data_IF_300579619344
#
_entry.id   IF_300579619344
#
_cell.length_a   1.000
_cell.length_b   1.000
_cell.length_c   1.000
_cell.angle_alpha   90.00
_cell.angle_beta   90.00
_cell.angle_gamma   90.00
#
_symmetry.space_group_name_H-M   'P 1'
#
loop_
_entity.id
_entity.type
_entity.pdbx_description
1 polymer ?
#
# COMPACT_ATOMS: atom_id res chain seq x y z
N UNK A 1 7.17 31.10 0.68
CA UNK A 1 5.93 29.90 1.00
C UNK A 1 6.28 29.08 0.73
N UNK A 2 7.07 28.21 1.34
CA UNK A 2 7.45 26.71 0.73
C UNK A 2 5.99 26.16 0.13
N UNK A 3 5.14 25.96 -0.67
CA UNK A 3 3.86 24.88 -0.61
C UNK A 3 4.49 23.45 -1.02
N UNK A 4 4.21 22.32 0.57
CA UNK A 4 4.63 21.71 0.16
C UNK A 4 3.96 20.81 -0.71
N UNK A 5 5.09 19.68 -1.44
CA UNK A 5 4.15 19.15 -2.58
C UNK A 5 2.78 18.09 -2.00
N UNK A 6 1.91 17.85 -2.31
CA UNK A 6 1.07 17.52 -2.39
C UNK A 6 1.15 15.71 -2.99
N UNK A 7 1.70 15.14 -2.19
CA UNK A 7 2.22 13.29 -2.10
C UNK A 7 0.89 13.06 -2.75
N UNK A 8 0.33 12.54 -4.22
CA UNK A 8 -0.84 11.56 -3.96
C UNK A 8 -0.47 10.45 -3.84
N UNK A 9 -1.27 9.79 -3.40
CA UNK A 9 -0.65 8.24 -2.68
C UNK A 9 -2.18 7.65 -3.69
N UNK A 10 -1.92 6.45 -4.42
CA UNK A 10 -2.50 5.23 -4.84
C UNK A 10 -2.65 3.87 -4.04
N UNK A 11 -3.19 3.31 -4.50
CA UNK A 11 -3.58 1.55 -4.55
C UNK A 11 -2.88 0.99 -4.86
N UNK A 12 -1.70 -0.21 -4.36
CA UNK A 12 -0.92 -0.74 -5.18
C UNK A 12 -1.08 -2.08 -4.34
N UNK A 13 -1.39 -3.25 -4.88
CA UNK A 13 -1.67 -4.34 -4.70
C UNK A 13 0.04 -5.57 -5.06
N UNK A 14 0.02 -5.99 -3.83
CA UNK A 14 1.52 -6.69 -3.50
C UNK A 14 1.44 -8.00 -4.51
N UNK A 15 2.64 -8.17 -5.03
CA UNK A 15 2.56 -8.99 -6.18
C UNK A 15 3.20 -10.53 -5.33
N UNK A 16 4.36 -10.06 -4.26
CA UNK A 16 5.15 -10.71 -3.53
C UNK A 16 5.45 -10.59 -2.23
N UNK A 17 5.23 -11.92 -1.34
CA UNK A 17 5.32 -11.78 0.31
C UNK A 17 6.47 -10.96 0.16
N UNK A 18 6.92 -10.03 1.29
CA UNK A 18 8.24 -9.60 1.74
C UNK A 18 7.49 -8.41 2.81
N UNK A 19 9.17 -7.80 2.49
CA UNK A 19 8.58 -6.13 3.25
C UNK A 19 8.50 -5.20 2.01
N UNK A 20 7.59 -4.60 2.25
CA UNK A 20 6.94 -3.22 1.42
C UNK A 20 6.92 -2.20 2.05
N UNK A 21 7.66 -0.82 2.15
CA UNK A 21 7.52 0.42 2.54
C UNK A 21 7.95 0.42 3.96
N UNK A 22 8.44 -0.50 4.58
CA UNK A 22 8.79 -0.88 5.86
C UNK A 22 7.78 -1.57 6.63
N UNK A 23 6.60 -2.54 6.28
CA UNK A 23 5.48 -3.33 6.57
C UNK A 23 5.90 -4.77 5.90
N UNK A 24 5.66 -5.54 6.48
CA UNK A 24 5.69 -7.04 6.28
C UNK A 24 4.44 -7.35 5.55
N UNK A 25 4.36 -7.65 4.32
CA UNK A 25 3.24 -7.90 4.06
C UNK A 25 2.88 -9.18 2.71
N UNK A 26 2.14 -9.64 2.67
CA UNK A 26 1.85 -10.84 1.48
C UNK A 26 1.70 -10.90 0.33
N UNK A 27 1.57 -11.81 -0.55
CA UNK A 27 1.40 -11.36 -2.03
C UNK A 27 -0.34 -11.25 -1.56
N UNK A 28 -0.69 -10.28 -2.74
CA UNK A 28 -1.98 -10.08 -2.70
C UNK A 28 -2.68 -9.07 -1.94
N UNK A 29 -2.15 -8.64 -0.96
CA UNK A 29 -2.22 -7.52 0.11
C UNK A 29 -1.94 -6.26 -0.64
N UNK A 30 -3.02 -5.48 -0.27
CA UNK A 30 -3.51 -3.70 -0.52
C UNK A 30 -2.82 -2.93 0.14
N UNK A 31 -1.86 -2.14 -0.30
CA UNK A 31 -0.97 -0.57 -0.23
C UNK A 31 -1.79 0.75 -0.21
N UNK A 32 -2.06 1.62 0.14
CA UNK A 32 -1.47 2.57 0.09
C UNK A 32 -0.31 3.41 -0.04
N UNK A 33 0.46 3.47 -1.27
CA UNK A 33 1.72 4.51 -1.70
C UNK A 33 1.75 4.99 -2.47
N UNK A 34 2.86 6.12 -2.54
CA UNK A 34 3.06 6.98 -3.51
C UNK A 34 3.64 6.40 -4.47
N UNK A 35 4.15 6.45 -5.59
CA UNK A 35 4.39 6.23 -7.01
C UNK A 35 6.02 6.22 -6.83
N UNK A 36 6.58 7.19 -6.12
CA UNK A 36 7.61 7.14 -5.36
C UNK A 36 8.60 5.31 -4.93
N UNK A 37 7.28 5.36 -3.49
CA UNK A 37 7.59 4.18 -2.34
C UNK A 37 7.38 3.15 -2.93
N UNK A 38 6.49 3.07 -4.48
CA UNK A 38 5.91 2.12 -5.04
C UNK A 38 7.43 1.68 -6.04
N UNK A 39 7.95 2.71 -6.65
CA UNK A 39 8.75 2.47 -7.50
C UNK A 39 9.93 1.00 -7.50
N UNK A 40 10.40 0.73 -6.55
CA UNK A 40 11.12 -0.06 -6.05
C UNK A 40 10.74 -1.09 -5.20
N UNK A 41 9.22 -1.47 -5.31
CA UNK A 41 8.69 -2.53 -4.39
C UNK A 41 7.97 -3.44 -5.31
N UNK A 42 7.76 -4.79 -4.69
CA UNK A 42 6.85 -5.67 -5.41
C UNK A 42 5.83 -5.42 -5.72
N UNK A 43 4.80 -4.39 -6.17
CA UNK A 43 3.97 -3.90 -5.81
C UNK A 43 3.29 -3.32 -7.53
N UNK A 44 1.88 -3.81 -7.73
CA UNK A 44 1.33 -3.48 -8.77
C UNK A 44 -0.14 -2.17 -8.69
N UNK A 45 -0.07 -1.60 -9.40
CA UNK A 45 -1.10 -0.01 -9.33
C UNK A 45 -2.34 -0.69 -9.50
N UNK A 46 -3.25 -0.84 -8.61
CA UNK A 46 -4.47 -0.63 -9.09
C UNK A 46 -5.18 0.09 -9.52
N UNK A 47 -5.69 -0.28 -10.78
CA UNK A 47 -6.75 0.44 -11.85
C UNK A 47 -7.80 0.05 -11.34
N UNK A 48 -8.78 1.23 -11.73
CA UNK A 48 -10.15 1.15 -11.44
C UNK A 48 -10.89 0.11 -11.92
N UNK A 49 -10.35 -0.47 -12.83
CA UNK A 49 -10.47 -2.02 -14.05
C UNK A 49 -10.12 -3.19 -13.24
N UNK A 50 -9.54 -3.14 -11.91
CA UNK A 50 -9.22 -4.30 -11.67
C UNK A 50 -9.91 -4.27 -9.71
N UNK A 51 -10.97 -3.16 -9.75
CA UNK A 51 -11.89 -3.12 -8.22
C UNK A 51 -12.79 -4.02 -8.07
N UNK A 52 -12.31 -5.71 -8.73
CA UNK A 52 -13.40 -6.83 -7.95
C UNK A 52 -12.29 -6.76 -6.51
N UNK A 53 -13.47 -6.50 -5.46
CA UNK A 53 -13.05 -6.79 -3.92
C UNK A 53 -12.60 -8.12 -3.60
N UNK A 54 -11.22 -8.22 -4.21
CA UNK A 54 -10.28 -9.26 -3.12
C UNK A 54 -10.75 -9.10 -1.91
N UNK A 55 -11.35 -9.56 -1.08
CA UNK A 55 -12.06 -9.56 0.44
C UNK A 55 -10.84 -9.81 1.25
N UNK A 56 -10.93 -8.82 2.81
CA UNK A 56 -10.17 -8.98 3.71
C UNK A 56 -8.53 -8.18 3.71
N UNK A 57 -8.72 -7.04 3.76
CA UNK A 57 -7.68 -6.00 4.49
C UNK A 57 -8.46 -6.28 5.85
N UNK A 58 -7.82 -7.03 6.73
CA UNK A 58 -7.77 -7.27 8.26
C UNK A 58 -7.22 -6.20 8.74
N UNK A 59 -7.81 -5.11 9.24
CA UNK A 59 -6.98 -3.75 9.98
C UNK A 59 -6.02 -4.27 11.23
N UNK A 60 -4.75 -4.51 10.86
CA UNK A 60 -3.69 -4.78 12.16
C UNK A 60 -3.04 -3.72 11.83
N UNK A 61 -3.21 -2.83 13.23
CA UNK A 61 -2.39 -1.98 14.48
C UNK A 61 -3.03 -0.91 14.83
N UNK A 62 -2.64 -0.34 15.99
CA UNK A 62 -2.64 -1.13 17.01
C UNK A 62 -2.87 0.00 18.23
N UNK A 63 -3.69 -0.62 19.29
CA UNK A 63 -3.36 0.26 20.91
C UNK A 63 -2.67 -0.36 21.30
N UNK A 64 -1.83 -1.12 21.51
CA UNK A 64 -1.73 -1.15 23.83
C UNK A 64 -0.72 0.55 24.05
N UNK A 65 -1.88 0.40 24.87
CA UNK A 65 -1.14 1.31 26.29
C UNK A 65 -3.19 1.50 27.27
N UNK A 66 -2.14 0.75 28.18
CA UNK A 66 -2.26 1.37 29.82
C UNK A 66 -3.70 0.41 30.39
#
# INVERSE_FOLDING_TARGET
>A
MSKKPVISKHEYTVTAAGWVAGQRCKAGDTLSLTKDQARYENVRLKTDQDNEPAKTATPKKAKAKT
#
